data_IF_004423394027
#
_entry.id   IF_004423394027
#
_cell.length_a   1.000
_cell.length_b   1.000
_cell.length_c   1.000
_cell.angle_alpha   90.00
_cell.angle_beta   90.00
_cell.angle_gamma   90.00
#
_symmetry.space_group_name_H-M   'P 1'
#
loop_
_entity.id
_entity.type
_entity.pdbx_description
1 polymer ?
#
# COMPACT_ATOMS: atom_id res chain seq x y z
N UNK A 1 -4.28 -16.18 -11.59
CA UNK A 1 -4.36 -14.83 -12.35
C UNK A 1 -5.48 -14.12 -11.69
N UNK A 2 -4.80 -13.12 -11.35
CA UNK A 2 -4.66 -11.82 -11.72
C UNK A 2 -6.58 -10.88 -11.11
N UNK A 3 -6.38 -11.02 -10.13
CA UNK A 3 -7.78 -10.40 -9.31
C UNK A 3 -7.42 -9.23 -9.01
N UNK A 4 -6.46 -8.39 -9.09
CA UNK A 4 -5.63 -7.00 -8.53
C UNK A 4 -5.95 -6.48 -10.49
N UNK A 5 -6.52 -5.07 -10.13
CA UNK A 5 -6.90 -4.23 -11.43
C UNK A 5 -5.35 -3.50 -11.55
N UNK A 6 -4.13 -4.25 -12.55
CA UNK A 6 -2.77 -3.93 -12.64
C UNK A 6 -2.84 -2.38 -12.98
N UNK A 7 -2.17 -1.39 -13.30
CA UNK A 7 -2.39 0.04 -14.19
C UNK A 7 -1.65 -0.76 -15.46
N UNK A 8 -2.52 -0.72 -16.58
CA UNK A 8 -2.13 -1.16 -17.70
C UNK A 8 -0.14 -0.25 -17.96
N UNK A 9 0.39 -1.67 -18.77
CA UNK A 9 1.94 -1.97 -19.29
C UNK A 9 1.99 -0.11 -20.33
N UNK A 10 0.81 0.45 -20.79
CA UNK A 10 1.08 0.93 -22.11
C UNK A 10 1.56 2.49 -21.59
N UNK A 11 1.96 2.64 -20.26
CA UNK A 11 2.08 4.03 -19.18
C UNK A 11 3.51 3.76 -18.90
N UNK A 12 4.27 2.43 -19.24
CA UNK A 12 5.96 2.29 -18.58
C UNK A 12 6.69 2.57 -19.50
N UNK A 13 8.18 2.49 -18.63
CA UNK A 13 9.30 2.14 -19.38
C UNK A 13 8.97 0.85 -19.82
N UNK A 14 10.02 0.71 -21.11
CA UNK A 14 9.89 -0.67 -21.82
C UNK A 14 9.90 -1.90 -20.86
N UNK A 15 10.36 -1.86 -19.52
CA UNK A 15 10.74 -3.15 -18.34
C UNK A 15 9.08 -3.18 -17.77
N UNK A 16 8.08 -2.50 -18.10
CA UNK A 16 6.65 -2.88 -17.65
C UNK A 16 6.45 -2.25 -16.03
N UNK A 17 7.66 -1.47 -15.86
CA UNK A 17 7.27 -0.84 -14.59
C UNK A 17 7.26 1.00 -14.74
N UNK A 18 6.46 1.91 -13.63
CA UNK A 18 5.53 3.17 -14.00
C UNK A 18 7.46 3.44 -12.92
N UNK A 19 7.73 4.44 -13.78
CA UNK A 19 8.93 5.24 -13.70
C UNK A 19 8.00 6.43 -12.81
N UNK A 20 8.37 6.51 -11.60
CA UNK A 20 7.97 7.68 -10.56
C UNK A 20 8.98 8.92 -10.30
N UNK A 21 8.56 9.97 -10.93
CA UNK A 21 9.26 10.74 -10.35
C UNK A 21 9.12 12.47 -10.97
N UNK A 22 9.61 13.40 -11.15
CA UNK A 22 9.37 15.07 -11.64
C UNK A 22 9.69 15.36 -12.88
N UNK A 23 10.77 14.15 -13.69
CA UNK A 23 11.39 14.47 -14.65
C UNK A 23 10.76 14.78 -15.93
N UNK A 24 10.98 14.30 -17.83
CA UNK A 24 10.55 14.97 -18.52
C UNK A 24 9.37 13.29 -19.12
N UNK A 25 9.81 11.85 -18.57
CA UNK A 25 9.44 11.02 -18.99
C UNK A 25 8.52 10.11 -17.56
N UNK A 26 9.05 10.51 -16.13
CA UNK A 26 8.51 10.07 -15.42
C UNK A 26 6.80 10.67 -14.71
N UNK A 27 6.25 9.62 -13.95
CA UNK A 27 5.24 10.27 -13.14
C UNK A 27 4.78 10.95 -12.45
N UNK A 28 4.31 11.69 -12.13
CA UNK A 28 3.67 12.18 -10.79
C UNK A 28 3.31 11.12 -9.57
N UNK A 29 4.01 10.90 -8.61
CA UNK A 29 3.32 9.60 -7.71
C UNK A 29 1.51 10.23 -6.85
N UNK A 30 1.56 11.49 -7.21
CA UNK A 30 0.01 11.83 -6.88
C UNK A 30 -1.07 11.72 -8.57
N UNK A 31 -0.36 11.33 -9.57
CA UNK A 31 -1.32 11.04 -10.59
C UNK A 31 -1.28 9.87 -10.77
N UNK A 32 -0.41 8.86 -10.15
CA UNK A 32 -0.41 7.51 -10.18
C UNK A 32 -1.65 7.14 -9.54
N UNK A 33 -1.51 7.90 -8.06
CA UNK A 33 -2.89 7.45 -6.84
C UNK A 33 -4.22 7.71 -7.53
N UNK A 34 -4.28 9.36 -8.41
CA UNK A 34 -5.20 9.47 -8.93
C UNK A 34 -5.88 8.28 -9.99
N UNK A 35 -5.39 7.49 -10.76
CA UNK A 35 -5.61 7.01 -11.58
C UNK A 35 -5.94 5.32 -10.54
N UNK A 36 -4.91 5.62 -9.59
CA UNK A 36 -5.52 4.08 -9.02
C UNK A 36 -6.92 4.43 -8.16
N UNK A 37 -7.40 5.42 -8.06
CA UNK A 37 -8.42 5.65 -7.44
C UNK A 37 -9.59 5.71 -8.43
N UNK A 38 -9.38 6.46 -9.60
CA UNK A 38 -10.52 6.11 -10.88
C UNK A 38 -10.67 4.84 -11.19
N UNK A 39 -9.71 3.89 -11.20
CA UNK A 39 -9.95 2.11 -11.46
C UNK A 39 -11.14 1.94 -10.61
N UNK A 40 -10.78 2.04 -8.99
CA UNK A 40 -11.73 1.61 -7.85
C UNK A 40 -12.89 2.44 -8.45
N UNK A 41 -13.18 3.96 -8.72
CA UNK A 41 -14.21 4.10 -8.89
C UNK A 41 -14.91 3.74 -10.18
N UNK A 42 -14.48 2.99 -11.31
CA UNK A 42 -14.68 2.57 -12.36
C UNK A 42 -15.85 1.05 -11.61
N UNK A 43 -15.07 0.53 -10.67
CA UNK A 43 -16.25 -0.56 -9.79
C UNK A 43 -16.60 -0.43 -9.25
N UNK A 44 -17.23 0.87 -8.89
CA UNK A 44 -18.18 1.12 -7.83
C UNK A 44 -17.62 0.78 -6.81
N UNK A 45 -16.53 1.03 -6.06
CA UNK A 45 -15.67 0.60 -4.50
C UNK A 45 -16.15 2.08 -4.20
N UNK A 46 -16.66 1.73 -2.32
CA UNK A 46 -16.75 3.41 -1.88
C UNK A 46 -15.77 3.87 -1.71
N UNK A 47 -15.66 5.50 -1.40
CA UNK A 47 -14.25 5.99 -1.25
C UNK A 47 -14.23 6.49 0.63
N UNK A 48 -14.86 5.58 0.98
CA UNK A 48 -14.23 5.60 2.36
C UNK A 48 -13.96 4.00 2.85
N UNK A 49 -13.16 4.46 3.51
CA UNK A 49 -12.25 3.10 3.81
C UNK A 49 -11.14 2.32 2.90
N UNK A 50 -10.79 3.57 1.93
CA UNK A 50 -9.84 3.19 0.89
C UNK A 50 -8.12 3.21 1.75
N UNK A 51 -7.61 2.22 0.89
CA UNK A 51 -6.52 2.45 2.31
C UNK A 51 -4.91 2.16 0.80
N UNK A 52 -4.07 2.82 1.23
CA UNK A 52 -3.00 2.83 0.20
C UNK A 52 -1.67 2.49 0.91
N UNK A 53 -0.79 1.58 0.04
CA UNK A 53 0.50 1.10 1.09
C UNK A 53 2.06 1.08 -0.16
N UNK A 54 2.70 1.86 0.53
CA UNK A 54 3.92 1.62 -0.43
C UNK A 54 5.05 2.04 0.24
N UNK A 55 6.19 1.52 -0.09
CA UNK A 55 7.69 1.39 -0.07
C UNK A 55 8.04 3.13 0.83
N UNK A 56 9.44 3.14 1.39
CA UNK A 56 10.09 4.49 2.11
C UNK A 56 9.98 5.05 0.81
N UNK A 57 11.15 4.72 -0.63
CA UNK A 57 11.11 5.15 -1.84
C UNK A 57 10.37 5.95 -2.78
N UNK A 58 8.64 5.70 -2.44
CA UNK A 58 7.46 6.37 -3.04
C UNK A 58 7.34 7.39 -2.36
N UNK A 59 7.74 7.77 -0.80
CA UNK A 59 7.24 8.40 0.16
C UNK A 59 8.23 9.30 0.09
N UNK A 60 9.91 9.19 -0.16
CA UNK A 60 10.84 9.86 -0.30
C UNK A 60 10.74 10.61 -1.81
N UNK A 61 10.30 10.23 -2.60
CA UNK A 61 9.74 11.01 -4.20
C UNK A 61 8.69 12.10 -3.88
N UNK A 62 7.42 11.90 -3.25
CA UNK A 62 6.45 12.29 -2.64
C UNK A 62 7.03 13.50 -1.77
N UNK A 63 7.88 13.28 -1.04
CA UNK A 63 8.71 14.46 -0.48
C UNK A 63 9.34 15.50 -0.96
N UNK A 64 9.75 15.25 -2.51
CA UNK A 64 10.65 15.81 -2.75
C UNK A 64 10.41 17.36 -3.02
N UNK A 65 11.50 18.75 -3.07
CA UNK A 65 10.72 19.83 -3.49
C UNK A 65 10.00 20.30 -4.39
N UNK A 66 10.22 19.27 -5.82
CA UNK A 66 8.94 19.29 -6.80
C UNK A 66 7.99 18.91 -6.52
N UNK A 67 7.51 18.27 -5.58
CA UNK A 67 6.23 17.80 -5.34
C UNK A 67 5.36 19.20 -5.05
N UNK A 68 3.78 19.28 -5.38
CA UNK A 68 2.95 20.44 -5.21
C UNK A 68 2.78 20.65 -3.66
N UNK A 69 2.84 19.26 -3.20
CA UNK A 69 1.99 18.71 -1.64
C UNK A 69 2.96 19.86 -0.82
N UNK A 70 4.14 20.37 -1.13
CA UNK A 70 5.12 20.90 -0.46
C UNK A 70 4.73 22.58 -0.46
N UNK A 71 3.95 22.63 -1.22
CA UNK A 71 3.29 24.27 -1.92
C UNK A 71 2.39 24.55 -0.88
N UNK A 72 2.63 25.84 -0.28
CA UNK A 72 1.66 26.44 0.63
C UNK A 72 0.81 26.73 0.34
N UNK A 73 0.58 26.86 -1.43
CA UNK A 73 -0.45 27.26 -2.33
C UNK A 73 -0.95 26.56 -2.18
N UNK A 74 -1.14 25.45 -2.71
CA UNK A 74 -2.00 24.29 -2.38
C UNK A 74 -2.62 24.04 -1.07
N UNK A 75 -2.21 24.10 -0.08
CA UNK A 75 -2.70 23.23 1.42
C UNK A 75 -3.32 24.67 1.73
N UNK A 76 -3.81 25.70 0.87
CA UNK A 76 -4.61 26.94 1.96
C UNK A 76 -4.28 27.11 3.02
N UNK A 77 -2.89 27.15 3.25
CA UNK A 77 -2.32 27.63 4.55
C UNK A 77 -3.13 26.36 5.94
N UNK A 78 -3.42 25.90 5.59
CA UNK A 78 -3.65 24.22 6.85
C UNK A 78 -2.41 23.22 6.73
N UNK A 79 -1.36 23.39 7.21
CA UNK A 79 -0.88 22.39 7.73
C UNK A 79 0.24 22.09 6.76
N UNK A 80 1.07 22.62 6.06
CA UNK A 80 2.95 22.24 5.45
C UNK A 80 2.54 20.72 6.37
N UNK A 81 3.56 19.99 5.31
CA UNK A 81 4.13 18.94 5.74
C UNK A 81 5.29 18.88 7.06
N UNK A 82 4.14 19.45 7.84
CA UNK A 82 5.52 19.44 9.59
C UNK A 82 5.54 18.21 9.97
N UNK A 83 6.58 17.64 10.18
CA UNK A 83 6.77 16.21 10.52
C UNK A 83 6.38 15.10 9.65
N UNK A 84 6.49 15.05 8.28
CA UNK A 84 6.55 14.13 7.29
C UNK A 84 4.36 13.52 7.50
N UNK A 85 3.52 14.66 8.05
CA UNK A 85 2.34 14.27 8.25
C UNK A 85 1.60 14.99 7.06
N UNK A 86 1.39 14.27 5.70
CA UNK A 86 0.56 14.82 5.24
C UNK A 86 -1.28 15.41 6.11
N UNK A 87 -1.32 16.53 5.77
CA UNK A 87 -2.44 17.20 6.23
C UNK A 87 -3.99 15.95 6.59
N UNK A 88 -4.22 15.67 7.83
CA UNK A 88 -5.43 14.63 8.17
C UNK A 88 -5.35 12.88 7.53
N UNK A 89 -3.89 12.63 7.17
CA UNK A 89 -3.54 10.80 6.87
C UNK A 89 -4.21 10.72 5.92
N UNK A 90 -4.45 11.40 4.60
CA UNK A 90 -5.79 11.32 3.94
C UNK A 90 -5.56 11.95 2.55
N UNK A 91 -4.88 11.17 1.05
CA UNK A 91 -4.23 11.92 0.38
C UNK A 91 -4.98 10.93 -0.80
N UNK A 92 -5.63 11.97 -1.65
CA UNK A 92 -6.58 11.29 -2.55
C UNK A 92 -8.20 10.20 -2.46
N UNK A 93 -8.34 10.45 -1.11
CA UNK A 93 -9.12 10.01 -0.61
C UNK A 93 -8.32 8.60 0.33
N UNK A 94 -7.43 8.23 0.05
CA UNK A 94 -6.46 6.98 0.32
C UNK A 94 -6.21 7.32 2.01
N UNK A 95 -6.40 6.64 2.94
CA UNK A 95 -5.19 6.36 4.09
C UNK A 95 -4.24 5.98 4.02
N UNK A 96 -3.23 6.64 4.10
CA UNK A 96 -2.08 6.33 3.55
C UNK A 96 -0.96 5.35 4.75
N UNK A 97 -0.49 4.44 3.82
CA UNK A 97 0.54 3.30 5.31
C UNK A 97 1.82 2.92 4.10
N UNK A 98 3.24 3.21 5.32
CA UNK A 98 4.29 3.31 5.07
C UNK A 98 4.44 1.26 5.36
N UNK A 99 5.39 0.97 4.72
CA UNK A 99 5.59 -0.10 4.78
C UNK A 99 7.12 -1.08 4.27
N UNK A 100 7.92 -1.25 5.08
CA UNK A 100 9.26 -1.82 4.26
C UNK A 100 9.11 -3.68 3.66
N UNK A 101 7.98 -4.09 3.68
CA UNK A 101 7.74 -5.40 3.67
C UNK A 101 7.07 -5.84 2.28
N UNK A 102 6.85 -4.48 1.31
CA UNK A 102 6.14 -4.71 0.33
C UNK A 102 7.36 -5.54 -0.82
N UNK A 103 6.73 -6.62 -1.40
CA UNK A 103 8.05 -7.33 -2.44
C UNK A 103 8.14 -5.68 -3.27
N UNK A 104 9.39 -6.07 -3.32
CA UNK A 104 10.39 -5.79 -4.98
C UNK A 104 10.68 -6.58 -5.61
N UNK A 105 10.75 -6.51 -7.02
CA UNK A 105 11.44 -7.09 -7.76
C UNK A 105 12.80 -6.40 -7.90
N UNK A 106 13.49 -7.46 -8.57
CA UNK A 106 15.04 -7.56 -9.00
C UNK A 106 15.72 -6.03 -9.49
N UNK A 107 14.61 -5.84 -10.31
CA UNK A 107 15.15 -4.70 -11.18
C UNK A 107 14.62 -3.19 -10.41
N UNK A 108 15.09 -2.74 -9.12
CA UNK A 108 14.81 -1.43 -8.43
C UNK A 108 13.44 -1.11 -8.32
N UNK A 109 12.77 -1.58 -8.70
CA UNK A 109 11.04 -1.62 -9.02
C UNK A 109 10.21 -2.22 -7.33
N UNK A 110 9.99 -0.85 -6.65
CA UNK A 110 8.93 -1.48 -5.89
C UNK A 110 8.12 -1.74 -6.39
N UNK A 111 6.96 -1.97 -5.20
CA UNK A 111 5.51 -2.28 -5.22
C UNK A 111 4.35 -1.46 -4.67
N UNK A 112 3.42 -0.51 -5.42
CA UNK A 112 2.30 0.41 -4.61
C UNK A 112 0.97 -0.31 -4.72
N UNK A 113 0.24 -0.48 -3.49
CA UNK A 113 -1.00 -0.85 -3.93
C UNK A 113 -1.91 -0.42 -3.01
N UNK A 114 -3.37 -0.05 -3.47
CA UNK A 114 -4.28 0.67 -3.10
C UNK A 114 -6.08 0.04 -3.21
N UNK A 115 -6.78 0.10 -2.27
CA UNK A 115 -7.89 -0.65 -1.84
C UNK A 115 -8.66 -0.50 -0.64
N UNK A 116 -9.61 -1.19 -0.76
CA UNK A 116 -11.16 -1.27 -0.07
C UNK A 116 -10.75 -2.27 0.78
N UNK A 117 -11.47 -1.68 2.88
CA UNK A 117 -10.94 -3.01 3.40
C UNK A 117 -12.33 -4.20 3.07
N UNK A 118 -12.98 -4.10 2.14
CA UNK A 118 -13.44 -5.15 2.31
C UNK A 118 -13.33 -6.25 1.11
N UNK A 119 -11.77 -5.93 0.53
CA UNK A 119 -11.32 -6.46 -0.56
C UNK A 119 -10.65 -7.91 0.37
N UNK A 120 -10.18 -7.63 1.18
CA UNK A 120 -9.69 -8.97 1.71
C UNK A 120 -10.27 -9.62 3.32
N UNK A 121 -10.02 -10.78 3.47
CA UNK A 121 -10.33 -10.99 4.85
C UNK A 121 -9.85 -11.95 5.51
N UNK A 122 -9.59 -11.53 6.68
CA UNK A 122 -8.82 -12.42 7.86
C UNK A 122 -9.35 -13.32 8.52
N UNK A 123 -8.92 -14.33 8.89
CA UNK A 123 -9.52 -15.36 9.96
C UNK A 123 -8.37 -15.88 11.01
N UNK A 124 -8.66 -15.47 11.76
CA UNK A 124 -7.58 -15.41 12.93
C UNK A 124 -8.73 -16.73 14.51
N UNK A 125 -7.61 -17.37 14.87
CA UNK A 125 -8.41 -17.83 16.21
C UNK A 125 -7.34 -19.10 16.53
N UNK A 126 -7.52 -19.05 17.98
CA UNK A 126 -7.13 -19.60 19.01
C UNK A 126 -7.22 -21.00 19.41
N UNK A 127 -7.18 -21.75 18.49
CA UNK A 127 -8.08 -23.67 18.89
C UNK A 127 -7.77 -24.12 20.27
N UNK A 128 -6.54 -24.21 20.94
CA UNK A 128 -6.53 -24.89 21.91
C UNK A 128 -5.05 -24.14 22.45
N UNK A 129 -4.99 -24.09 24.17
CA UNK A 129 -4.04 -23.61 24.97
C UNK A 129 -3.99 -24.85 25.93
N UNK A 130 -2.85 -26.27 25.87
CA UNK A 130 -2.55 -26.96 26.93
C UNK A 130 -1.42 -26.30 27.73
N UNK A 131 -1.34 -27.23 29.06
CA UNK A 131 -0.19 -27.31 29.50
C UNK A 131 -0.14 -28.58 30.14
N UNK A 132 1.33 -28.89 29.81
CA UNK A 132 1.67 -30.73 29.98
C UNK A 132 2.78 -30.30 30.67
N UNK A 133 2.39 -31.51 31.21
CA UNK A 133 4.29 -31.63 32.69
C UNK A 133 5.11 -32.40 31.64
N UNK A 134 6.37 -31.39 31.57
CA UNK A 134 7.76 -31.83 30.86
C UNK A 134 7.87 -33.50 31.41
N UNK A 135 8.14 -34.19 30.71
CA UNK A 135 8.42 -35.91 31.25
C UNK A 135 10.00 -36.18 31.60
N UNK A 136 10.77 -35.23 30.64
CA UNK A 136 12.44 -34.86 30.85
C UNK A 136 13.13 -34.14 31.80
N UNK A 137 11.86 -33.39 32.36
CA UNK A 137 12.55 -32.23 33.50
C UNK A 137 11.31 -31.96 34.51
N UNK A 138 11.48 -31.38 35.57
CA UNK A 138 10.49 -30.56 36.43
C UNK A 138 10.30 -29.42 36.08
N UNK A 139 9.47 -29.39 34.78
CA UNK A 139 8.81 -27.82 34.28
C UNK A 139 7.58 -28.27 33.98
N UNK A 140 6.77 -27.39 33.58
CA UNK A 140 5.47 -27.71 32.56
C UNK A 140 5.43 -26.65 31.42
N UNK A 141 5.03 -27.80 30.22
CA UNK A 141 5.28 -26.83 28.77
C UNK A 141 3.99 -26.33 28.66
N UNK A 142 3.80 -25.20 28.70
CA UNK A 142 2.58 -24.57 27.70
C UNK A 142 2.36 -24.45 25.93
N UNK A 143 1.79 -25.09 25.49
CA UNK A 143 1.59 -25.03 24.26
C UNK A 143 0.32 -24.20 23.43
N UNK A 144 0.62 -23.71 23.12
CA UNK A 144 -0.77 -23.12 21.89
C UNK A 144 -0.93 -23.22 20.27
N UNK A 145 -2.26 -23.52 19.83
CA UNK A 145 -2.36 -23.85 18.48
C UNK A 145 -3.25 -21.95 18.29
N UNK A 146 -2.35 -21.74 17.31
CA UNK A 146 -2.90 -20.46 16.25
C UNK A 146 -3.20 -21.02 14.76
N UNK A 147 -4.48 -20.67 14.74
CA UNK A 147 -4.74 -20.89 13.16
C UNK A 147 -5.25 -19.53 12.41
N UNK A 148 -4.31 -18.90 11.64
CA UNK A 148 -4.36 -17.83 10.85
C UNK A 148 -4.76 -18.55 9.68
N UNK A 149 -5.45 -17.76 8.64
CA UNK A 149 -5.25 -17.59 7.19
C UNK A 149 -6.07 -15.65 6.55
N UNK A 150 -5.37 -15.56 5.72
CA UNK A 150 -5.72 -14.33 4.86
C UNK A 150 -5.98 -14.74 3.32
N UNK A 151 -7.32 -14.12 3.05
CA UNK A 151 -7.69 -14.29 1.50
C UNK A 151 -8.58 -13.34 0.74
N UNK A 152 -7.91 -12.93 -0.87
CA UNK A 152 -8.50 -11.80 -1.24
C UNK A 152 -9.91 -11.94 -1.77
N UNK A 153 -11.49 -11.93 -1.15
CA UNK A 153 -12.59 -12.14 -1.39
C UNK A 153 -13.12 -11.25 -2.52
N UNK A 154 -12.84 -9.73 -2.55
CA UNK A 154 -13.01 -8.47 -3.97
C UNK A 154 -12.64 -8.20 -4.45
N UNK A 155 -11.59 -9.44 -5.64
CA UNK A 155 -10.41 -8.51 -6.28
C UNK A 155 -10.52 -7.07 -7.38
N UNK A 156 -11.87 -6.80 -7.62
CA UNK A 156 -12.10 -5.54 -8.29
C UNK A 156 -11.61 -4.61 -6.86
N UNK A 157 -11.99 -4.44 -5.73
CA UNK A 157 -11.55 -3.98 -4.80
C UNK A 157 -10.25 -3.34 -4.36
N UNK A 158 -9.31 -4.00 -5.59
CA UNK A 158 -7.95 -4.10 -5.40
C UNK A 158 -7.23 -3.36 -6.56
N UNK A 159 -6.20 -2.36 -6.38
CA UNK A 159 -5.32 -2.28 -7.79
C UNK A 159 -4.26 -2.16 -7.02
N UNK A 160 -2.92 -2.56 -8.25
CA UNK A 160 -1.41 -2.55 -7.71
C UNK A 160 -0.73 -1.90 -8.74
N UNK A 161 0.33 -1.64 -8.69
CA UNK A 161 1.65 -1.24 -9.75
C UNK A 161 3.06 -1.34 -9.25
N UNK A 162 3.36 -1.97 -10.04
CA UNK A 162 5.01 -1.56 -9.76
C UNK A 162 5.91 -0.07 -10.41
N UNK A 163 6.77 -0.02 -9.77
CA UNK A 163 7.27 1.10 -9.99
C UNK A 163 9.03 1.57 -10.11
N UNK A 164 9.95 2.14 -10.42
CA UNK A 164 10.66 2.07 -10.42
C UNK A 164 11.15 3.92 -10.12
N UNK A 165 12.31 3.83 -9.42
CA UNK A 165 13.03 5.63 -9.14
C UNK A 165 14.15 5.28 -10.04
N UNK A 166 14.63 6.63 -10.61
CA UNK A 166 15.88 6.79 -11.44
C UNK A 166 16.71 7.61 -10.25
#
# INVERSE_FOLDING_TARGET
SDNATDLAAGTFDGTGNLDIGFGTNEHDPIDVMARMARLLDEQNVPEEGRWFVAGPDFYEVLGQASSKLLSVDFNAGQGSIRNGLVSSGKLRGFDMYKSNNIASTSNAAGKCMGGHISSTATANTILSTEVLRDPSSFGDIVRGLHVYGAKVLRPEALVSAFYGID
#
